data_IF_355749129521
#
_entry.id   IF_355749129521
#
_cell.length_a   1.000
_cell.length_b   1.000
_cell.length_c   1.000
_cell.angle_alpha   90.00
_cell.angle_beta   90.00
_cell.angle_gamma   90.00
#
_symmetry.space_group_name_H-M   'P 1'
#
loop_
_entity.id
_entity.type
_entity.pdbx_description
1 polymer ?
#
# COMPACT_ATOMS: atom_id res chain seq x y z
N UNK A 1 -16.62 14.71 11.37
CA UNK A 1 -15.90 14.64 10.00
C UNK A 1 -14.61 13.81 9.84
N UNK A 2 -14.45 12.66 9.56
CA UNK A 2 -13.30 11.81 9.78
C UNK A 2 -12.72 12.39 8.90
N UNK A 3 -10.99 12.65 8.64
CA UNK A 3 -9.91 12.99 7.75
C UNK A 3 -9.67 11.81 7.53
N UNK A 4 -9.30 11.63 6.07
CA UNK A 4 -7.99 10.67 6.01
C UNK A 4 -7.16 11.16 4.96
N UNK A 5 -5.91 10.34 5.17
CA UNK A 5 -4.90 10.69 3.81
C UNK A 5 -4.21 9.12 3.96
N UNK A 6 -3.47 9.25 2.59
CA UNK A 6 -2.59 8.22 2.37
C UNK A 6 -0.90 8.97 1.83
N UNK A 7 -0.03 8.60 2.41
CA UNK A 7 1.35 9.26 2.38
C UNK A 7 2.43 8.35 2.10
N UNK A 8 3.48 8.63 1.21
CA UNK A 8 4.66 7.41 0.84
C UNK A 8 5.00 7.51 2.52
N UNK A 9 5.08 8.14 3.28
CA UNK A 9 5.86 7.85 4.50
C UNK A 9 7.32 8.00 5.15
N UNK A 10 7.63 9.50 4.30
CA UNK A 10 9.03 9.45 3.44
C UNK A 10 9.55 10.75 4.41
N UNK A 11 8.50 11.56 4.89
CA UNK A 11 8.71 12.82 5.78
C UNK A 11 7.53 12.83 6.71
N UNK A 12 8.10 13.12 7.90
CA UNK A 12 6.95 13.90 8.66
C UNK A 12 6.64 15.34 8.62
N UNK A 13 5.67 15.25 8.87
CA UNK A 13 4.92 16.53 9.03
C UNK A 13 3.99 16.55 10.07
N UNK A 14 3.62 17.64 10.90
CA UNK A 14 2.54 17.87 12.36
C UNK A 14 1.71 17.73 11.93
N UNK A 15 0.99 18.24 10.42
CA UNK A 15 -0.38 18.29 10.64
C UNK A 15 -0.72 16.52 10.10
N UNK A 16 0.04 15.09 10.36
CA UNK A 16 -0.46 13.89 10.46
C UNK A 16 -1.25 14.21 11.43
N UNK A 17 -0.40 14.79 12.88
CA UNK A 17 -1.64 14.47 13.96
C UNK A 17 -3.35 15.19 13.94
N UNK A 18 -3.30 15.96 12.83
CA UNK A 18 -4.61 15.95 12.59
C UNK A 18 -5.35 15.40 11.99
N UNK A 19 -5.26 14.28 11.67
CA UNK A 19 -5.81 13.01 10.84
C UNK A 19 -5.82 11.92 11.34
N UNK A 20 -7.21 11.74 11.42
CA UNK A 20 -8.14 10.30 11.98
C UNK A 20 -7.26 9.11 11.22
N UNK A 21 -7.51 8.89 9.39
CA UNK A 21 -6.97 7.55 9.04
C UNK A 21 -5.48 7.56 8.73
N UNK A 22 -4.79 7.87 9.07
CA UNK A 22 -3.25 7.77 8.30
C UNK A 22 -3.09 6.40 7.40
N UNK A 23 -2.90 5.94 6.40
CA UNK A 23 -2.18 5.03 5.38
C UNK A 23 -0.95 5.54 4.76
N UNK A 24 0.51 4.26 5.39
CA UNK A 24 1.96 4.75 4.89
C UNK A 24 1.86 3.93 4.03
N UNK A 25 2.07 4.61 2.77
CA UNK A 25 2.21 3.77 1.37
C UNK A 25 3.62 3.63 1.16
N UNK A 26 4.84 3.13 1.93
CA UNK A 26 6.25 3.03 1.60
C UNK A 26 6.31 2.63 -0.11
N UNK A 27 6.86 3.16 -0.73
CA UNK A 27 7.72 2.43 -2.36
C UNK A 27 8.35 1.55 -2.27
N UNK A 28 8.11 0.28 -2.87
CA UNK A 28 8.86 -1.13 -3.36
C UNK A 28 9.67 -0.46 -4.09
N UNK A 29 10.91 -1.53 -4.55
CA UNK A 29 11.64 -1.52 -5.43
C UNK A 29 11.39 -1.26 -6.98
N UNK A 30 10.39 -1.49 -7.63
CA UNK A 30 9.91 -1.18 -9.23
C UNK A 30 9.74 0.14 -9.19
N UNK A 31 9.79 1.34 -7.87
CA UNK A 31 9.30 2.24 -8.14
C UNK A 31 10.43 2.99 -8.61
N UNK A 32 12.00 2.30 -8.22
CA UNK A 32 12.96 3.22 -8.38
C UNK A 32 13.58 4.15 -7.60
N UNK A 33 12.62 4.16 -6.40
CA UNK A 33 12.90 4.76 -4.71
C UNK A 33 13.59 3.76 -3.77
N UNK A 34 14.21 4.30 -2.61
CA UNK A 34 14.90 3.72 -1.48
C UNK A 34 13.84 4.51 -0.61
N UNK A 35 13.55 3.20 0.30
CA UNK A 35 12.73 3.64 1.31
C UNK A 35 14.00 4.44 2.49
N UNK A 36 13.56 5.16 2.82
CA UNK A 36 14.23 5.58 4.12
C UNK A 36 13.76 5.13 5.66
N UNK A 37 14.26 4.24 6.11
CA UNK A 37 13.52 3.39 7.29
C UNK A 37 13.49 4.37 8.53
N UNK A 38 14.25 4.91 8.66
CA UNK A 38 14.30 5.72 9.88
C UNK A 38 13.12 7.31 10.10
N UNK A 39 13.36 7.74 9.13
CA UNK A 39 11.95 8.08 8.70
C UNK A 39 10.63 7.43 8.91
N UNK A 40 10.32 6.49 8.34
CA UNK A 40 9.37 5.51 8.59
C UNK A 40 8.93 5.34 9.86
N UNK A 41 10.33 4.92 10.92
CA UNK A 41 9.76 4.12 11.91
C UNK A 41 9.23 5.41 12.81
N UNK A 42 9.98 6.78 12.72
CA UNK A 42 9.72 7.96 13.51
C UNK A 42 8.23 8.57 13.46
N UNK A 43 7.55 8.27 12.36
CA UNK A 43 6.43 8.33 11.73
C UNK A 43 5.55 7.58 12.17
N UNK A 44 5.68 6.23 12.25
CA UNK A 44 4.83 5.22 12.63
C UNK A 44 5.25 5.49 14.26
N UNK A 45 6.25 5.53 15.06
CA UNK A 45 6.15 6.16 16.47
C UNK A 45 5.65 7.00 17.27
N UNK A 46 5.47 8.25 16.47
CA UNK A 46 5.09 9.65 17.04
C UNK A 46 3.38 9.56 16.67
N UNK A 47 2.79 8.78 15.73
CA UNK A 47 1.59 8.47 15.31
C UNK A 47 0.83 7.37 16.52
N UNK A 48 1.66 6.75 16.62
CA UNK A 48 1.31 5.41 17.68
C UNK A 48 1.43 6.03 19.41
N UNK A 49 2.47 7.10 19.58
CA UNK A 49 2.52 7.22 20.76
C UNK A 49 1.45 8.90 21.38
N UNK A 50 1.04 9.47 19.69
CA UNK A 50 0.11 10.30 20.02
C UNK A 50 -1.69 9.99 20.80
N UNK A 51 -1.79 10.41 21.75
CA UNK A 51 -3.19 10.05 22.05
C UNK A 51 -4.23 10.27 22.15
N UNK A 52 -3.77 12.03 21.74
CA UNK A 52 -4.77 13.01 21.82
C UNK A 52 -6.19 13.04 21.05
N UNK A 53 -6.39 11.60 20.06
CA UNK A 53 -7.03 11.49 19.49
C UNK A 53 -7.18 9.88 18.78
N UNK A 54 -8.31 9.08 18.65
CA UNK A 54 -8.55 8.09 18.40
C UNK A 54 -8.17 8.04 16.92
N UNK A 55 -7.20 7.56 16.08
CA UNK A 55 -6.31 7.78 15.30
C UNK A 55 -6.40 6.04 15.20
N UNK A 56 -6.53 5.62 13.16
CA UNK A 56 -6.13 4.64 12.43
C UNK A 56 -4.96 4.50 11.92
N UNK A 57 -3.94 3.72 11.68
CA UNK A 57 -2.57 3.88 11.34
C UNK A 57 -2.90 2.18 10.25
N UNK A 58 -2.71 2.42 8.92
CA UNK A 58 -2.59 1.06 8.56
C UNK A 58 -1.33 1.57 7.62
N UNK A 59 -0.43 0.64 6.96
CA UNK A 59 0.52 0.05 5.86
C UNK A 59 -0.16 -0.28 4.23
N UNK A 60 0.45 0.05 3.58
CA UNK A 60 -0.25 -0.47 2.33
C UNK A 60 1.05 -0.43 1.30
N UNK A 61 1.21 -1.66 0.54
CA UNK A 61 2.49 -1.38 -0.60
C UNK A 61 1.83 -1.88 -1.83
N UNK A 62 2.28 -1.66 -2.97
CA UNK A 62 1.66 -1.63 -4.19
C UNK A 62 2.84 -2.58 -4.81
N UNK A 63 2.25 -3.85 -5.15
CA UNK A 63 3.04 -5.19 -5.31
C UNK A 63 3.09 -5.13 -7.22
N UNK A 64 4.30 -5.17 -8.18
CA UNK A 64 4.31 -5.59 -9.16
C UNK A 64 4.90 -6.70 -9.39
N UNK A 65 5.83 -7.07 -8.70
CA UNK A 65 6.47 -8.47 -9.06
C UNK A 65 6.77 -8.61 -7.68
N UNK A 66 8.09 -9.96 -7.61
CA UNK A 66 8.33 -10.91 -6.63
C UNK A 66 9.32 -10.43 -5.92
N UNK A 67 9.50 -8.92 -6.23
CA UNK A 67 10.83 -8.31 -5.37
C UNK A 67 10.08 -7.05 -5.03
N UNK A 68 8.93 -6.72 -4.88
CA UNK A 68 8.17 -5.96 -4.42
C UNK A 68 7.41 -6.79 -3.44
N UNK A 69 7.20 -7.39 -3.73
CA UNK A 69 6.60 -9.05 -2.34
C UNK A 69 7.52 -9.30 -1.83
N UNK A 70 8.80 -9.59 -2.26
CA UNK A 70 9.64 -9.52 -0.70
C UNK A 70 9.90 -8.20 0.40
N UNK A 71 9.82 -6.84 -0.76
CA UNK A 71 9.86 -5.64 0.22
C UNK A 71 8.50 -5.74 0.79
N UNK A 72 7.73 -5.95 0.40
CA UNK A 72 6.47 -5.98 1.68
C UNK A 72 6.29 -7.31 2.57
N UNK A 73 6.65 -7.82 2.56
CA UNK A 73 7.04 -8.76 4.00
C UNK A 73 8.06 -8.57 4.80
N UNK A 74 9.24 -7.45 4.44
CA UNK A 74 9.87 -7.15 5.49
C UNK A 74 8.93 -5.55 5.87
N UNK A 75 8.49 -4.84 4.89
CA UNK A 75 7.76 -3.98 5.96
C UNK A 75 6.95 -4.45 6.92
N UNK A 76 5.85 -5.40 6.54
CA UNK A 76 5.24 -6.13 7.54
C UNK A 76 5.90 -6.52 8.59
N UNK A 77 7.07 -7.54 8.74
CA UNK A 77 7.64 -8.05 9.47
C UNK A 77 8.22 -6.67 10.39
N UNK A 78 9.01 -5.68 9.87
CA UNK A 78 9.19 -4.58 10.68
C UNK A 78 7.87 -3.72 11.71
N UNK A 79 6.84 -3.54 11.04
CA UNK A 79 5.56 -3.32 11.85
C UNK A 79 4.41 -4.18 11.49
N UNK A 80 4.84 -5.22 13.09
CA UNK A 80 4.06 -6.36 13.22
C UNK A 80 2.68 -6.50 13.48
N UNK A 81 2.32 -5.10 14.48
CA UNK A 81 1.28 -4.62 14.83
C UNK A 81 0.69 -3.79 14.20
N UNK A 82 0.72 -3.03 12.72
CA UNK A 82 -0.18 -2.69 12.60
C UNK A 82 -0.97 -2.71 11.23
N UNK A 83 -1.91 -2.67 10.89
CA UNK A 83 -2.37 -3.13 9.83
C UNK A 83 -2.09 -3.00 8.71
N UNK A 84 -2.23 -4.21 7.36
CA UNK A 84 -1.53 -4.20 6.09
C UNK A 84 -2.29 -4.35 4.92
N UNK A 85 -2.01 -3.68 4.41
CA UNK A 85 -2.84 -4.07 2.96
C UNK A 85 -1.67 -4.24 1.94
N UNK A 86 -1.72 -5.04 0.69
CA UNK A 86 -1.19 -5.52 -0.21
C UNK A 86 -1.80 -4.57 -1.90
N UNK A 87 -1.59 -3.73 -2.88
CA UNK A 87 -2.10 -3.64 -3.86
C UNK A 87 -1.69 -4.19 -4.63
N UNK A 88 -2.31 -4.70 -5.99
CA UNK A 88 -1.71 -4.81 -7.12
C UNK A 88 -1.64 -4.00 -7.82
N UNK A 89 -0.35 -3.62 -8.48
CA UNK A 89 0.15 -2.28 -9.17
C UNK A 89 -0.45 -2.79 -10.96
N UNK A 90 -0.80 -1.69 -11.49
CA UNK A 90 -0.89 -1.12 -13.05
C UNK A 90 0.58 -0.79 -13.69
N UNK A 91 0.99 -2.51 -14.01
CA UNK A 91 2.02 -2.04 -15.24
C UNK A 91 1.99 -1.15 -16.74
N UNK A 92 0.30 -1.46 -16.99
CA UNK A 92 -0.02 -1.11 -18.56
C UNK A 92 -0.46 0.31 -18.50
N UNK A 93 0.06 1.82 -17.91
CA UNK A 93 -0.81 2.90 -17.72
C UNK A 93 -1.10 3.46 -19.03
N UNK A 94 -0.36 3.14 -20.02
CA UNK A 94 -0.44 3.23 -21.19
C UNK A 94 -1.66 2.42 -22.11
N UNK A 95 -1.85 1.30 -21.76
CA UNK A 95 -2.77 0.71 -22.49
C UNK A 95 -4.53 1.48 -22.52
N UNK A 96 -4.49 1.00 -23.77
CA UNK A 96 -6.17 1.87 -23.87
C UNK A 96 -7.19 0.99 -24.37
N UNK A 97 -6.85 -0.63 -24.47
CA UNK A 97 -7.95 -1.57 -24.29
C UNK A 97 -7.96 -2.22 -22.81
N UNK A 98 -9.69 -1.81 -22.63
CA UNK A 98 -9.92 -1.77 -21.16
C UNK A 98 -10.18 -3.41 -21.09
N UNK A 99 -10.87 -4.04 -21.87
CA UNK A 99 -10.97 -5.39 -21.31
C UNK A 99 -9.78 -6.36 -21.08
N UNK A 100 -8.54 -6.43 -22.13
CA UNK A 100 -7.54 -6.66 -22.26
C UNK A 100 -6.76 -6.45 -20.57
N UNK A 101 -6.56 -5.14 -20.00
CA UNK A 101 -6.32 -4.34 -18.96
C UNK A 101 -6.60 -5.03 -18.01
N UNK A 102 -8.08 -5.19 -17.87
CA UNK A 102 -8.94 -5.73 -16.88
C UNK A 102 -8.32 -6.98 -16.76
N UNK A 103 -8.16 -7.87 -17.45
CA UNK A 103 -8.11 -9.61 -17.74
C UNK A 103 -6.42 -9.23 -17.27
N UNK A 104 -5.56 -8.41 -17.31
CA UNK A 104 -3.77 -8.35 -16.89
C UNK A 104 -4.50 -8.35 -15.04
N UNK A 105 -5.16 -7.15 -15.00
CA UNK A 105 -5.33 -6.82 -13.66
C UNK A 105 -5.76 -7.73 -12.68
N UNK A 106 -6.71 -8.55 -13.28
CA UNK A 106 -7.47 -9.77 -12.30
C UNK A 106 -6.32 -10.82 -12.30
N UNK A 107 -5.55 -11.22 -13.00
CA UNK A 107 -4.41 -12.42 -13.13
C UNK A 107 -3.09 -12.03 -12.03
N UNK A 108 -3.01 -10.54 -12.29
CA UNK A 108 -2.17 -10.09 -11.19
C UNK A 108 -3.05 -10.63 -9.72
N UNK A 109 -4.04 -9.47 -9.67
CA UNK A 109 -5.03 -10.04 -8.17
C UNK A 109 -4.66 -11.73 -8.12
N UNK A 110 -5.13 -12.33 -8.82
CA UNK A 110 -5.21 -13.76 -8.52
C UNK A 110 -3.84 -14.17 -8.18
N UNK A 111 -2.90 -14.03 -8.83
CA UNK A 111 -1.24 -14.20 -8.12
C UNK A 111 -0.89 -13.60 -7.33
N UNK A 112 -1.13 -12.52 -6.60
CA UNK A 112 -0.57 -11.25 -5.49
C UNK A 112 -1.83 -12.40 -4.26
N UNK A 113 -2.69 -13.17 -4.73
CA UNK A 113 -3.81 -13.70 -3.70
C UNK A 113 -3.15 -14.41 -3.57
N UNK A 114 -2.89 -15.60 -4.42
CA UNK A 114 -1.99 -16.99 -4.32
C UNK A 114 -0.58 -16.89 -3.42
N UNK A 115 -0.10 -15.68 -3.38
CA UNK A 115 1.49 -16.03 -3.00
C UNK A 115 0.94 -15.47 -1.36
N UNK A 116 0.54 -14.74 -1.24
CA UNK A 116 -0.08 -14.41 0.45
C UNK A 116 -1.08 -15.55 1.31
N UNK A 117 -1.88 -16.17 0.20
CA UNK A 117 -2.23 -17.46 1.42
C UNK A 117 -1.00 -18.70 1.22
N UNK A 118 -0.03 -18.93 0.33
CA UNK A 118 0.78 -19.42 0.92
C UNK A 118 1.99 -19.06 1.59
N UNK A 119 1.90 -17.87 2.38
CA UNK A 119 3.11 -17.38 3.04
C UNK A 119 2.62 -17.19 4.34
N UNK A 120 2.59 -17.78 5.10
CA UNK A 120 2.56 -17.69 6.80
C UNK A 120 2.61 -15.91 7.38
N UNK A 121 3.90 -15.11 6.97
CA UNK A 121 4.38 -14.13 7.03
C UNK A 121 2.86 -13.25 6.86
N UNK A 122 2.20 -13.68 5.50
CA UNK A 122 1.13 -13.05 4.83
C UNK A 122 -0.20 -12.96 5.56
N UNK A 123 -0.57 -14.02 6.40
CA UNK A 123 -2.05 -14.92 6.79
C UNK A 123 -3.08 -13.48 7.27
N UNK A 124 -2.23 -12.27 8.00
CA UNK A 124 -3.02 -11.64 8.12
C UNK A 124 -3.55 -10.21 7.60
N UNK A 125 -2.83 -10.13 5.77
CA UNK A 125 -2.61 -9.13 5.39
C UNK A 125 -4.44 -8.88 4.79
N UNK A 126 -4.43 -7.61 4.24
CA UNK A 126 -5.60 -7.62 3.24
C UNK A 126 -5.04 -7.34 2.02
N UNK A 127 -6.04 -7.46 0.86
CA UNK A 127 -5.48 -7.57 -0.32
C UNK A 127 -6.46 -6.89 -0.93
N UNK A 128 -5.63 -5.54 -1.79
CA UNK A 128 -6.80 -4.60 -2.92
C UNK A 128 -6.65 -4.88 -4.08
N UNK A 129 -7.05 -4.65 -5.06
CA UNK A 129 -7.52 -4.53 -6.70
C UNK A 129 -7.02 -3.29 -6.46
N UNK A 130 -6.87 -2.70 -7.69
CA UNK A 130 -6.96 -1.27 -8.18
C UNK A 130 -8.04 -1.02 -8.92
N UNK A 131 -9.25 -0.68 -8.27
CA UNK A 131 -10.68 -0.58 -8.44
C UNK A 131 -11.09 0.51 -9.13
N UNK A 132 -10.49 1.57 -9.62
CA UNK A 132 -10.29 2.49 -10.45
C UNK A 132 -9.89 2.33 -11.65
N UNK A 133 -9.15 1.36 -11.74
CA UNK A 133 -8.28 0.86 -12.64
C UNK A 133 -9.25 -0.23 -13.67
N UNK A 134 -9.88 -1.51 -12.98
CA UNK A 134 -10.48 -2.10 -13.38
C UNK A 134 -11.69 -1.91 -13.48
N UNK A 135 -12.56 -0.68 -13.36
CA UNK A 135 -13.65 0.40 -13.92
C UNK A 135 -13.92 0.97 -14.78
N UNK A 136 -12.48 1.69 -15.06
CA UNK A 136 -12.44 2.72 -15.76
C UNK A 136 -10.85 2.55 -16.65
N UNK A 137 -10.22 1.83 -16.73
CA UNK A 137 -8.93 1.73 -17.38
C UNK A 137 -7.97 2.39 -16.85
N UNK A 138 -7.41 3.32 -17.80
CA UNK A 138 -6.30 3.97 -17.54
C UNK A 138 -7.28 5.82 -17.74
N UNK A 139 -8.12 5.89 -17.73
CA UNK A 139 -8.86 6.78 -17.53
C UNK A 139 -8.68 7.73 -17.17
N UNK A 140 -8.15 8.98 -16.89
CA UNK A 140 -8.34 10.07 -15.75
C UNK A 140 -9.22 11.15 -15.67
N UNK A 141 -9.32 11.48 -14.19
CA UNK A 141 -10.80 12.09 -13.93
C UNK A 141 -12.03 11.94 -14.02
N UNK A 142 -12.31 10.59 -13.30
CA UNK A 142 -13.22 9.56 -13.04
C UNK A 142 -13.23 9.66 -12.37
#
# INVERSE_FOLDING_TARGET
MRVAVETQGSRWQDWLLDIDDVTLSPKPPSSGMDTDWSALDQIIERLQADQSRVRRISLKVVVFDDADLAYAKEVHRRYPGVPFYLQTGNADVADSDVDALRAKLLSRLEWLVEQAAESEELADVHILPQLHTLLWGNKRGV
#
